data_IF_298615818010
#
_entry.id   IF_298615818010
#
_cell.length_a   1.000
_cell.length_b   1.000
_cell.length_c   1.000
_cell.angle_alpha   90.00
_cell.angle_beta   90.00
_cell.angle_gamma   90.00
#
_symmetry.space_group_name_H-M   'P 1'
#
loop_
_entity.id
_entity.type
_entity.pdbx_description
1 polymer ?
#
# COMPACT_ATOMS: atom_id res chain seq x y z
N UNK A 1 -10.35 -11.20 -10.20
CA UNK A 1 -10.81 -10.09 -9.67
C UNK A 1 -10.43 -9.30 -8.99
N UNK A 2 -10.06 -8.03 -9.23
CA UNK A 2 -9.17 -7.39 -8.14
C UNK A 2 -10.14 -6.63 -7.00
N UNK A 3 -9.78 -6.93 -5.89
CA UNK A 3 -10.57 -6.31 -4.67
C UNK A 3 -10.67 -4.95 -4.40
N UNK A 4 -11.00 -3.85 -4.60
CA UNK A 4 -11.51 -2.72 -4.05
C UNK A 4 -11.63 -2.43 -2.81
N UNK A 5 -10.37 -1.52 -1.94
CA UNK A 5 -10.71 -1.13 -0.15
C UNK A 5 -10.38 0.65 -0.82
N UNK A 6 -11.44 1.23 0.11
CA UNK A 6 -11.44 2.53 0.23
C UNK A 6 -10.29 2.62 1.49
N UNK A 7 -9.91 3.64 1.36
CA UNK A 7 -8.90 4.33 2.49
C UNK A 7 -9.07 5.61 2.50
N UNK A 8 -8.92 6.31 3.53
CA UNK A 8 -8.90 7.97 3.60
C UNK A 8 -7.19 8.35 3.43
N UNK A 9 -6.54 7.77 3.36
CA UNK A 9 -4.80 8.29 3.83
C UNK A 9 -4.22 7.91 2.62
N UNK A 10 -4.45 9.14 2.07
CA UNK A 10 -3.64 9.45 0.35
C UNK A 10 -2.03 9.25 0.62
N UNK A 11 -1.59 8.89 1.60
CA UNK A 11 0.09 8.87 2.04
C UNK A 11 -0.37 7.25 2.05
N UNK A 12 -0.49 6.52 2.69
CA UNK A 12 -1.05 5.04 2.66
C UNK A 12 -1.13 5.01 1.23
N UNK A 13 -1.88 5.22 0.53
CA UNK A 13 -2.07 4.73 -0.78
C UNK A 13 -0.83 4.96 -1.64
N UNK A 14 -0.46 6.27 -1.54
CA UNK A 14 0.83 6.32 -2.29
C UNK A 14 1.74 5.15 -2.07
N UNK A 15 2.39 5.41 -0.38
CA UNK A 15 3.33 4.12 -0.51
C UNK A 15 2.65 2.76 -0.42
N UNK A 16 1.47 2.31 -0.72
CA UNK A 16 1.36 1.23 -1.22
C UNK A 16 1.33 0.88 -2.95
N UNK A 17 1.26 2.09 -3.64
CA UNK A 17 1.60 2.08 -5.22
C UNK A 17 2.99 2.17 -5.47
N UNK A 18 3.63 3.31 -4.67
CA UNK A 18 4.88 3.47 -5.13
C UNK A 18 5.68 3.46 -4.10
N UNK A 19 6.82 2.41 -3.19
CA UNK A 19 7.46 2.24 -2.22
C UNK A 19 8.75 2.89 -1.94
N UNK A 20 8.21 4.05 -1.70
CA UNK A 20 9.83 5.17 -1.57
C UNK A 20 10.53 4.92 -0.21
N UNK A 21 11.76 4.54 -0.41
CA UNK A 21 12.26 4.58 1.18
C UNK A 21 12.81 5.69 1.48
N UNK A 22 12.30 5.95 2.63
CA UNK A 22 12.24 7.04 3.61
C UNK A 22 13.01 6.94 4.73
N UNK A 23 13.26 7.27 5.42
CA UNK A 23 13.74 7.59 6.74
C UNK A 23 12.76 7.06 8.01
N UNK A 24 11.64 7.90 7.66
CA UNK A 24 10.26 7.28 8.52
C UNK A 24 9.45 5.94 8.07
N UNK A 25 9.41 5.73 6.46
CA UNK A 25 9.03 4.57 6.09
C UNK A 25 10.07 2.96 6.28
N UNK A 26 11.40 2.98 6.88
CA UNK A 26 11.75 1.94 7.41
C UNK A 26 11.31 1.55 9.05
N UNK A 27 10.21 2.74 9.84
CA UNK A 27 9.51 1.60 10.81
C UNK A 27 8.24 1.37 10.46
N UNK A 28 7.98 1.17 9.22
CA UNK A 28 6.90 0.30 9.07
C UNK A 28 6.93 -0.71 9.17
N UNK A 29 6.06 -2.05 10.07
CA UNK A 29 6.44 -3.31 10.48
C UNK A 29 5.44 -3.80 8.65
N UNK A 30 6.57 -5.10 8.72
CA UNK A 30 6.59 -6.05 7.37
C UNK A 30 4.61 -6.41 7.29
N UNK A 31 4.04 -6.53 8.59
CA UNK A 31 2.89 -7.21 7.99
C UNK A 31 2.13 -6.22 6.93
N UNK A 32 2.24 -4.76 6.83
CA UNK A 32 2.09 -3.81 5.72
C UNK A 32 2.80 -4.12 4.78
N UNK A 33 4.18 -4.45 4.26
CA UNK A 33 4.19 -5.30 3.14
C UNK A 33 3.08 -6.15 2.12
N UNK A 34 2.13 -7.06 3.38
CA UNK A 34 1.41 -8.00 2.67
C UNK A 34 0.48 -7.15 1.49
N UNK A 35 0.15 -5.93 2.02
CA UNK A 35 -0.98 -4.97 1.46
C UNK A 35 -0.48 -4.46 0.06
N UNK A 36 1.15 -3.90 0.34
CA UNK A 36 1.77 -3.73 -1.19
C UNK A 36 1.77 -4.97 -1.64
N UNK A 37 2.83 -5.69 -1.91
CA UNK A 37 2.47 -7.30 -2.34
C UNK A 37 1.11 -7.53 -3.54
N UNK A 38 -0.03 -7.25 -2.38
CA UNK A 38 -0.91 -7.67 -3.12
C UNK A 38 -1.82 -6.47 -4.14
N UNK A 39 -1.22 -5.38 -3.92
CA UNK A 39 -1.39 -3.93 -4.85
C UNK A 39 -0.33 -4.19 -5.90
N UNK A 40 0.85 -4.55 -5.69
CA UNK A 40 1.76 -4.74 -6.95
C UNK A 40 1.33 -5.86 -7.99
N UNK A 41 0.81 -7.29 -7.03
CA UNK A 41 0.04 -8.28 -7.90
C UNK A 41 -1.13 -8.03 -8.87
N UNK A 42 -1.60 -6.72 -8.72
CA UNK A 42 -2.88 -6.50 -9.39
C UNK A 42 -4.15 -6.79 -8.44
N UNK A 43 -4.00 -7.56 -7.20
CA UNK A 43 -4.99 -8.12 -6.59
C UNK A 43 -5.61 -7.50 -5.76
N UNK A 44 -5.42 -6.01 -5.44
CA UNK A 44 -5.97 -5.26 -4.32
C UNK A 44 -5.89 -3.53 -5.55
N UNK A 45 -6.49 -3.24 -5.24
CA UNK A 45 -7.07 -1.49 -6.01
C UNK A 45 -7.16 -1.03 -4.88
N UNK A 46 -6.36 -0.02 -4.17
CA UNK A 46 -6.32 1.09 -3.09
C UNK A 46 -7.46 2.19 -3.70
N UNK A 47 -8.26 2.87 -3.50
CA UNK A 47 -8.90 4.19 -3.67
C UNK A 47 -9.16 4.97 -2.23
N UNK A 48 -9.33 5.76 -2.95
CA UNK A 48 -10.02 6.92 -1.90
C UNK A 48 -11.45 7.31 -1.70
#
# INVERSE_FOLDING_TARGET
>A
EAVKIYEDNQGSIALAKNPQFHKRTKHIDIRYHFVREKVEDGQVVLQY
#
